data_IF_769067589716
#
_entry.id   IF_769067589716
#
_cell.length_a   1.000
_cell.length_b   1.000
_cell.length_c   1.000
_cell.angle_alpha   90.00
_cell.angle_beta   90.00
_cell.angle_gamma   90.00
#
_symmetry.space_group_name_H-M   'P 1'
#
loop_
_entity.id
_entity.type
_entity.pdbx_description
1 polymer ?
#
# COMPACT_ATOMS: atom_id res chain seq x y z
N UNK A 1 2.68 24.58 4.86
CA UNK A 1 1.96 23.63 5.29
C UNK A 1 1.79 22.39 4.48
N UNK A 2 2.19 21.41 4.76
CA UNK A 2 2.23 20.33 4.47
C UNK A 2 0.68 19.38 3.88
N UNK A 3 0.09 19.10 2.68
CA UNK A 3 -0.99 19.60 2.01
C UNK A 3 -1.33 17.37 2.74
N UNK A 4 -1.98 17.01 3.49
CA UNK A 4 -2.28 15.02 3.53
C UNK A 4 -3.49 14.91 2.05
N UNK A 5 -2.90 14.06 1.30
CA UNK A 5 -3.51 13.59 0.76
C UNK A 5 -3.97 12.22 0.81
N UNK A 6 -5.28 11.85 0.93
CA UNK A 6 -6.26 10.74 1.67
C UNK A 6 -6.09 9.91 0.36
N UNK A 7 -6.35 8.96 0.42
CA UNK A 7 -6.34 7.82 -0.24
C UNK A 7 -7.94 8.02 -0.93
N UNK A 8 -8.33 8.15 -1.87
CA UNK A 8 -10.00 8.03 -2.40
C UNK A 8 -10.36 6.42 -2.59
N UNK A 9 -10.01 5.59 -3.61
CA UNK A 9 -10.15 4.18 -3.62
C UNK A 9 -8.74 3.22 -3.22
N UNK A 10 -9.48 2.28 -2.46
CA UNK A 10 -7.92 1.08 -2.72
C UNK A 10 -8.69 -0.25 -3.50
N UNK A 11 -8.17 -0.58 -4.72
CA UNK A 11 -8.52 -2.26 -5.80
C UNK A 11 -7.28 -3.24 -5.21
N UNK A 12 -7.90 -4.52 -5.29
CA UNK A 12 -7.36 -5.68 -5.69
C UNK A 12 -7.09 -6.08 -6.99
N UNK A 13 -6.13 -5.74 -7.68
CA UNK A 13 -5.76 -6.35 -9.13
C UNK A 13 -5.02 -7.62 -9.10
N UNK A 14 -4.85 -8.02 -10.19
CA UNK A 14 -4.61 -9.56 -10.02
C UNK A 14 -2.89 -9.90 -9.60
N UNK A 15 -2.00 -8.27 -10.07
CA UNK A 15 -0.64 -8.87 -9.45
C UNK A 15 -0.33 -7.37 -8.19
N UNK A 16 -1.44 -6.32 -8.03
CA UNK A 16 -0.89 -5.40 -7.25
C UNK A 16 -2.49 -4.95 -6.30
N UNK A 17 -1.99 -4.37 -4.98
CA UNK A 17 -2.96 -3.48 -4.60
C UNK A 17 -2.95 -1.98 -5.40
N UNK A 18 -3.75 -1.22 -5.78
CA UNK A 18 -3.43 -0.41 -6.24
C UNK A 18 -4.31 0.56 -5.62
N UNK A 19 -3.62 1.80 -4.84
CA UNK A 19 -4.37 2.91 -4.44
C UNK A 19 -4.07 4.43 -5.34
N UNK A 20 -5.85 4.58 -5.22
CA UNK A 20 -5.83 6.21 -6.28
C UNK A 20 -6.27 7.04 -4.71
N UNK A 21 -5.13 7.96 -5.01
CA UNK A 21 -4.95 8.96 -4.16
C UNK A 21 -6.52 10.14 -4.96
N UNK A 22 -6.84 11.60 -3.65
CA UNK A 22 -7.53 12.64 -4.19
C UNK A 22 -6.80 13.10 -5.28
N UNK A 23 -5.83 12.98 -5.39
CA UNK A 23 -4.79 13.99 -6.28
C UNK A 23 -4.91 13.68 -7.45
N UNK A 24 -5.79 12.55 -7.72
CA UNK A 24 -5.33 11.64 -8.94
C UNK A 24 -4.43 10.58 -9.61
N UNK A 25 -3.49 10.64 -8.10
CA UNK A 25 -2.22 10.00 -8.44
C UNK A 25 -2.55 8.39 -8.24
N UNK A 26 -1.99 7.40 -9.08
CA UNK A 26 -2.13 6.28 -8.95
C UNK A 26 -0.90 5.44 -8.28
N UNK A 27 -0.80 4.32 -7.14
CA UNK A 27 0.47 3.99 -6.42
C UNK A 27 -0.14 2.89 -6.50
N UNK A 28 0.24 1.41 -7.56
CA UNK A 28 0.35 -0.03 -7.33
C UNK A 28 1.60 -0.83 -6.30
N UNK A 29 0.93 -1.86 -5.67
CA UNK A 29 1.78 -2.10 -4.96
C UNK A 29 1.93 -4.08 -5.26
N UNK A 30 3.02 -4.01 -5.99
CA UNK A 30 2.28 -5.76 -6.13
C UNK A 30 2.82 -6.59 -4.56
N UNK A 31 1.75 -7.59 -5.15
CA UNK A 31 1.94 -8.29 -3.97
C UNK A 31 2.89 -8.95 -3.07
N UNK A 32 3.52 -9.30 -4.13
CA UNK A 32 5.31 -9.43 -2.88
C UNK A 32 6.01 -8.98 -2.91
N UNK A 33 5.92 -7.35 -2.67
CA UNK A 33 6.32 -5.86 -2.26
C UNK A 33 5.99 -5.84 -0.67
N UNK A 34 4.67 -5.59 -0.72
CA UNK A 34 3.47 -5.92 0.43
C UNK A 34 4.31 -6.51 1.31
N UNK A 35 4.21 -8.22 1.20
CA UNK A 35 4.55 -9.19 1.82
C UNK A 35 5.81 -9.22 2.40
N UNK A 36 6.66 -8.76 1.46
CA UNK A 36 8.46 -8.60 2.20
C UNK A 36 8.40 -7.54 3.25
N UNK A 37 7.94 -6.39 3.21
CA UNK A 37 7.45 -5.11 3.77
C UNK A 37 6.48 -5.46 4.81
N UNK A 38 6.18 -6.63 5.34
CA UNK A 38 5.12 -6.70 6.49
C UNK A 38 5.68 -6.64 8.10
N UNK A 39 4.93 -5.37 8.44
CA UNK A 39 5.24 -4.94 9.38
C UNK A 39 4.58 -5.72 10.73
N UNK A 40 4.30 -7.14 10.80
CA UNK A 40 3.67 -7.34 12.00
C UNK A 40 4.86 -8.37 12.67
N UNK A 41 4.41 -8.27 14.28
CA UNK A 41 5.04 -9.37 15.14
C UNK A 41 6.37 -10.57 14.17
N UNK A 42 5.03 -11.24 13.64
CA UNK A 42 5.33 -12.60 13.01
C UNK A 42 6.48 -12.72 12.32
N UNK A 43 6.58 -11.43 11.33
CA UNK A 43 7.14 -11.32 10.03
C UNK A 43 8.88 -10.63 10.34
N UNK A 44 8.39 -9.65 11.14
CA UNK A 44 9.58 -8.28 11.86
C UNK A 44 10.58 -9.48 12.78
N UNK A 45 10.29 -11.09 13.18
CA UNK A 45 11.04 -11.87 13.89
C UNK A 45 10.77 -11.55 15.42
N UNK A 46 9.82 -10.63 16.08
CA UNK A 46 9.51 -10.85 17.41
C UNK A 46 9.58 -11.98 18.04
N UNK A 47 10.84 -12.92 18.47
CA UNK A 47 11.10 -13.51 19.10
C UNK A 47 11.88 -14.06 20.38
#
# INVERSE_FOLDING_TARGET
MEQVILPDAINLEDDAVAILWEDAHRSPFPHRYLRLACPCANCVDEM
#
